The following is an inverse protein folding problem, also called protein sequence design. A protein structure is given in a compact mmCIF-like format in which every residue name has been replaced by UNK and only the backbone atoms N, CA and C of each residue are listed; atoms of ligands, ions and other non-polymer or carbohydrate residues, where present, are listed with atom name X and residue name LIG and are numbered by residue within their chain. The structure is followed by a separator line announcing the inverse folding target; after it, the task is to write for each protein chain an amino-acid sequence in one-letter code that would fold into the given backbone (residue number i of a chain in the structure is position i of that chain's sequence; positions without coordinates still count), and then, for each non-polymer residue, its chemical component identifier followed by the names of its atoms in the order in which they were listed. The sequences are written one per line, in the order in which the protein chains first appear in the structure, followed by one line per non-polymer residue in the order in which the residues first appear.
data_IF_467661191123
#
_entry.id   IF_467661191123
#
_cell.length_a   1.000
_cell.length_b   1.000
_cell.length_c   1.000
_cell.angle_alpha   90.00
_cell.angle_beta   90.00
_cell.angle_gamma   90.00
#
_symmetry.space_group_name_H-M   'P 1'
#
loop_
_entity.id
_entity.type
_entity.pdbx_description
1 polymer ?
#
# COMPACT_ATOMS: atom_id res chain seq x y z
N UNK A 1 48.70 -47.80 -14.14
CA UNK A 1 48.31 -46.86 -12.83
C UNK A 1 47.43 -46.06 -13.75
N UNK A 2 45.93 -46.18 -13.03
CA UNK A 2 44.70 -45.44 -14.06
C UNK A 2 44.69 -44.14 -13.26
N UNK A 3 44.78 -42.68 -13.96
CA UNK A 3 44.72 -41.70 -12.93
C UNK A 3 43.01 -40.99 -13.58
N UNK A 4 42.36 -41.46 -13.06
CA UNK A 4 40.95 -40.55 -12.96
C UNK A 4 40.89 -39.16 -12.53
N UNK A 5 40.91 -38.26 -13.51
CA UNK A 5 41.05 -36.91 -12.86
C UNK A 5 39.45 -36.38 -12.90
N UNK A 6 38.98 -36.71 -11.57
CA UNK A 6 37.34 -36.11 -11.66
C UNK A 6 37.73 -34.35 -11.36
N UNK A 7 37.02 -33.78 -12.62
CA UNK A 7 37.21 -32.36 -12.22
C UNK A 7 35.60 -32.06 -11.33
N UNK A 8 35.84 -31.09 -10.85
CA UNK A 8 35.06 -30.74 -9.76
C UNK A 8 34.68 -29.30 -10.46
N UNK A 9 33.11 -29.48 -10.77
CA UNK A 9 32.50 -28.23 -11.39
C UNK A 9 31.84 -27.51 -10.70
N UNK A 10 32.58 -26.17 -10.30
CA UNK A 10 32.16 -24.94 -9.28
C UNK A 10 30.91 -25.01 -9.98
N UNK A 11 29.47 -25.05 -9.64
CA UNK A 11 28.72 -24.24 -10.01
C UNK A 11 28.29 -23.43 -8.88
N UNK A 12 28.65 -22.33 -9.27
CA UNK A 12 28.54 -20.59 -8.58
C UNK A 12 26.73 -20.45 -8.82
N UNK A 13 26.41 -21.03 -7.83
CA UNK A 13 25.08 -20.88 -7.85
C UNK A 13 25.10 -19.15 -7.31
N UNK A 14 24.80 -18.09 -7.41
CA UNK A 14 24.90 -16.65 -7.27
C UNK A 14 22.95 -17.12 -7.37
N UNK A 15 22.48 -17.02 -6.11
CA UNK A 15 21.11 -17.03 -5.64
C UNK A 15 20.56 -16.14 -6.05
N UNK A 16 19.65 -16.22 -7.27
CA UNK A 16 18.45 -14.97 -7.66
C UNK A 16 18.07 -15.15 -6.06
N UNK A 17 18.08 -14.08 -5.31
CA UNK A 17 16.59 -13.88 -3.95
C UNK A 17 15.75 -12.78 -5.06
N UNK A 18 14.84 -14.06 -5.78
CA UNK A 18 13.89 -13.58 -6.40
C UNK A 18 12.61 -13.06 -5.41
N UNK A 19 12.89 -11.76 -5.12
CA UNK A 19 11.67 -11.24 -4.09
C UNK A 19 10.48 -11.76 -4.55
N UNK A 20 9.38 -12.40 -4.22
CA UNK A 20 8.34 -12.81 -4.02
C UNK A 20 8.03 -11.94 -3.90
N UNK A 21 6.77 -11.26 -5.09
CA UNK A 21 5.77 -10.41 -5.13
C UNK A 21 4.40 -10.84 -5.32
N UNK A 22 3.75 -10.39 -4.53
CA UNK A 22 1.82 -10.58 -4.22
C UNK A 22 1.52 -9.40 -5.31
N UNK A 23 0.60 -10.01 -5.93
CA UNK A 23 -0.47 -8.71 -6.69
C UNK A 23 -1.77 -8.87 -6.05
N UNK A 24 -2.33 -7.98 -5.37
CA UNK A 24 -3.90 -8.08 -5.03
C UNK A 24 -4.33 -7.14 -5.96
N UNK A 25 -5.56 -7.63 -5.83
CA UNK A 25 -6.49 -6.85 -7.14
C UNK A 25 -7.70 -6.83 -6.34
N UNK A 26 -8.74 -5.83 -6.05
CA UNK A 26 -9.68 -5.91 -5.85
C UNK A 26 -10.97 -5.44 -6.88
N UNK A 27 -11.15 -6.26 -7.37
CA UNK A 27 -12.28 -6.07 -8.92
C UNK A 27 -13.18 -5.28 -8.71
N UNK A 28 -14.19 -5.46 -7.60
CA UNK A 28 -14.82 -4.15 -6.89
C UNK A 28 -14.57 -2.97 -6.48
N UNK A 29 -13.39 -2.62 -6.27
CA UNK A 29 -13.02 -1.18 -6.05
C UNK A 29 -12.12 -0.82 -7.03
N UNK A 30 -11.91 -1.57 -8.20
CA UNK A 30 -11.09 -0.87 -9.62
C UNK A 30 -9.95 -0.60 -8.84
N UNK A 31 -9.01 -1.22 -8.49
CA UNK A 31 -7.78 -1.49 -7.40
C UNK A 31 -6.63 -2.20 -7.21
N UNK A 32 -5.53 -2.00 -7.62
CA UNK A 32 -4.47 -2.97 -7.28
C UNK A 32 -3.22 -2.73 -6.89
N UNK A 33 -2.64 -3.50 -6.11
CA UNK A 33 -1.54 -3.33 -5.31
C UNK A 33 -0.31 -4.29 -5.54
N UNK A 34 0.81 -3.96 -5.39
CA UNK A 34 1.93 -5.42 -5.14
C UNK A 34 2.56 -5.26 -3.70
N UNK A 35 3.00 -6.15 -3.16
CA UNK A 35 3.57 -6.35 -1.55
C UNK A 35 4.63 -7.24 -2.24
N UNK A 36 5.70 -7.51 -0.97
CA UNK A 36 6.57 -8.84 -1.26
C UNK A 36 5.89 -9.51 0.17
N UNK A 37 4.66 -8.99 1.30
CA UNK A 37 4.90 -9.57 2.12
C UNK A 37 3.11 -10.56 1.88
N UNK A 38 2.41 -12.14 1.84
CA UNK A 38 1.90 -12.48 2.00
C UNK A 38 0.44 -12.03 3.10
N UNK A 39 -0.58 -11.56 2.69
CA UNK A 39 -1.66 -10.83 3.57
C UNK A 39 -2.66 -11.58 3.19
N UNK A 40 -3.28 -12.04 4.70
CA UNK A 40 -4.83 -12.28 4.30
C UNK A 40 -5.84 -10.98 3.61
N UNK A 41 -7.12 -11.71 3.30
CA UNK A 41 -7.93 -10.98 2.88
C UNK A 41 -9.30 -10.76 3.43
N UNK A 42 -9.67 -9.65 4.03
CA UNK A 42 -11.13 -9.59 4.63
C UNK A 42 -11.77 -8.17 4.02
N UNK A 43 -13.26 -8.45 3.70
CA UNK A 43 -14.26 -7.93 3.40
C UNK A 43 -14.57 -7.04 4.51
N UNK A 44 -14.72 -6.28 4.97
CA UNK A 44 -15.26 -5.55 6.47
C UNK A 44 -16.73 -4.77 6.44
N UNK A 45 -17.38 -5.07 7.30
CA UNK A 45 -19.16 -4.29 7.80
C UNK A 45 -19.83 -3.41 6.64
N UNK A 46 -19.26 -2.51 5.67
CA UNK A 46 -20.07 -2.43 4.56
C UNK A 46 -19.86 -2.55 3.35
N UNK A 47 -19.36 -3.96 3.17
CA UNK A 47 -18.38 -4.40 2.23
C UNK A 47 -17.69 -3.22 1.15
N UNK A 48 -17.74 -1.84 1.88
CA UNK A 48 -17.06 -1.02 1.33
C UNK A 48 -15.59 -0.39 1.41
N UNK A 49 -15.08 -1.34 2.54
CA UNK A 49 -13.72 -1.38 3.07
C UNK A 49 -13.17 -2.77 3.00
N UNK A 50 -12.34 -3.14 2.14
CA UNK A 50 -11.13 -4.24 1.68
C UNK A 50 -10.08 -4.37 2.93
N UNK A 51 -9.51 -5.02 3.49
CA UNK A 51 -8.77 -5.17 4.44
C UNK A 51 -7.49 -5.95 4.03
N UNK A 52 -6.51 -6.12 4.04
CA UNK A 52 -4.96 -7.16 3.83
C UNK A 52 -4.35 -6.74 4.93
N UNK A 53 -4.19 -8.26 5.65
CA UNK A 53 -2.80 -7.68 6.72
C UNK A 53 -2.30 -9.03 6.78
N UNK A 54 -1.10 -8.70 8.04
CA UNK A 54 -0.55 -9.96 8.54
C UNK A 54 0.41 -8.66 9.82
N UNK A 55 1.36 -9.60 10.33
CA UNK A 55 1.74 -9.12 11.93
C UNK A 55 2.37 -8.00 11.29
N UNK A 56 3.16 -7.67 9.82
CA UNK A 56 4.32 -6.74 9.75
C UNK A 56 3.63 -5.39 8.47
N UNK A 57 2.21 -5.70 8.20
CA UNK A 57 1.82 -4.78 7.07
C UNK A 57 -0.10 -4.73 7.16
N UNK A 58 -0.05 -4.21 7.15
CA UNK A 58 -2.00 -3.84 7.40
C UNK A 58 -2.17 -2.33 5.99
N UNK A 59 -2.86 -3.25 5.16
CA UNK A 59 -3.58 -1.79 3.57
C UNK A 59 -5.12 -2.14 4.04
N UNK A 60 -5.28 -1.10 4.10
CA UNK A 60 -7.25 -0.91 4.28
C UNK A 60 -7.30 0.27 3.17
N UNK A 61 -8.21 -0.24 2.33
CA UNK A 61 -8.69 0.38 0.89
C UNK A 61 -10.18 0.67 0.82
N UNK A 62 -10.86 2.25 1.45
CA UNK A 62 -12.40 2.38 1.46
C UNK A 62 -12.41 3.07 0.53
N UNK A 63 -14.09 2.53 -0.24
CA UNK A 63 -14.18 2.97 -1.30
C UNK A 63 -15.65 3.95 -0.54
N UNK A 64 -15.77 5.63 -1.56
CA UNK A 64 -17.16 6.58 -1.29
C UNK A 64 -17.53 7.21 -2.68
N UNK A 65 -18.69 6.96 -2.82
CA UNK A 65 -19.33 7.30 -3.85
C UNK A 65 -18.50 8.97 -4.13
N UNK A 66 -17.88 9.25 -5.14
CA UNK A 66 -17.05 10.66 -5.03
C UNK A 66 -18.09 11.94 -4.99
N UNK A 67 -19.49 11.81 -5.25
CA UNK A 67 -20.70 13.13 -4.73
C UNK A 67 -20.82 13.16 -3.06
N UNK A 68 -20.56 12.01 -2.18
CA UNK A 68 -20.57 11.79 -0.91
C UNK A 68 -19.58 12.11 -0.77
N UNK A 69 -18.51 12.69 -0.92
CA UNK A 69 -17.52 12.95 -0.66
C UNK A 69 -17.14 14.51 -0.62
N UNK A 70 -16.35 15.22 0.65
CA UNK A 70 -16.29 16.70 0.73
C UNK A 70 -16.05 17.17 -0.99
N UNK A 71 -16.32 18.91 -0.33
CA UNK A 71 -15.33 19.49 -1.98
C UNK A 71 -14.28 20.08 -1.73
N UNK A 72 -13.79 19.70 0.01
CA UNK A 72 -12.49 19.98 0.14
C UNK A 72 -11.38 19.05 -0.31
N UNK A 73 -12.17 18.00 -0.04
CA UNK A 73 -11.35 16.34 -0.68
C UNK A 73 -11.39 16.64 -2.12
N UNK A 74 -11.98 16.50 -3.12
CA UNK A 74 -12.35 16.65 -4.08
C UNK A 74 -11.46 17.59 -4.91
N UNK A 75 -11.45 18.90 -4.23
CA UNK A 75 -10.55 19.75 -4.76
C UNK A 75 -9.07 19.64 -4.98
N UNK A 76 -8.76 19.19 -3.48
CA UNK A 76 -7.35 19.46 -3.14
C UNK A 76 -7.37 17.79 -2.20
N UNK A 77 -6.86 16.87 -3.07
CA UNK A 77 -6.39 15.52 -2.26
C UNK A 77 -4.86 16.11 -0.81
N UNK A 78 -4.01 16.41 -1.61
CA UNK A 78 -3.14 16.68 -0.62
C UNK A 78 -3.83 17.29 0.73
N UNK A 79 -5.00 18.31 0.67
CA UNK A 79 -5.39 18.83 2.05
C UNK A 79 -6.36 17.26 2.70
N UNK A 80 -7.09 16.47 1.56
CA UNK A 80 -7.70 15.46 1.72
C UNK A 80 -7.33 14.59 2.65
N UNK A 81 -6.14 14.33 2.00
CA UNK A 81 -4.95 13.14 3.44
C UNK A 81 -4.99 13.45 4.44
N UNK A 82 -3.80 14.70 4.44
CA UNK A 82 -3.77 15.17 5.45
C UNK A 82 -4.85 15.37 6.47
N UNK A 83 -5.91 15.42 6.00
CA UNK A 83 -6.89 15.60 6.73
C UNK A 83 -7.77 14.33 7.57
N UNK A 84 -7.69 13.34 6.46
CA UNK A 84 -7.85 11.55 7.35
C UNK A 84 -6.64 11.42 8.10
N UNK A 85 -5.10 11.62 7.93
CA UNK A 85 -4.18 11.42 8.61
C UNK A 85 -4.13 11.89 9.86
N UNK A 86 -5.41 12.83 9.79
CA UNK A 86 -5.77 13.37 11.50
C UNK A 86 -6.91 13.19 12.52
N UNK A 87 -7.86 12.56 11.77
CA UNK A 87 -8.95 11.80 11.51
C UNK A 87 -8.31 10.72 12.75
N UNK A 88 -7.36 9.47 11.69
CA UNK A 88 -6.65 8.53 12.05
C UNK A 88 -5.65 8.85 13.72
N UNK A 89 -5.57 10.39 14.10
CA UNK A 89 -4.63 10.71 15.35
C UNK A 89 -3.35 10.39 15.04
N UNK A 90 -2.89 10.13 13.83
CA UNK A 90 -1.97 9.92 12.91
C UNK A 90 -0.74 11.33 13.59
N UNK A 91 0.54 11.38 14.57
CA UNK A 91 1.58 12.44 14.62
C UNK A 91 2.31 12.66 13.12
N UNK A 92 3.00 13.83 13.48
CA UNK A 92 4.40 14.14 12.85
C UNK A 92 4.12 14.00 11.14
N UNK A 93 2.60 14.34 10.81
CA UNK A 93 2.21 14.08 9.31
C UNK A 93 3.24 14.97 8.36
N UNK A 94 3.72 14.10 7.28
CA UNK A 94 4.34 14.88 6.45
C UNK A 94 4.00 14.46 5.09
N UNK A 95 4.22 15.16 3.73
CA UNK A 95 3.92 15.12 2.48
C UNK A 95 4.46 14.40 2.03
N UNK A 96 4.03 13.44 1.60
CA UNK A 96 4.45 12.34 0.84
C UNK A 96 4.18 12.31 -0.78
N UNK A 97 3.47 13.31 -1.27
CA UNK A 97 3.88 13.13 -2.69
C UNK A 97 2.39 12.88 -3.63
N UNK A 98 2.12 13.20 -4.87
CA UNK A 98 1.47 12.41 -5.99
C UNK A 98 1.76 11.11 -6.06
N UNK A 99 0.81 9.93 -6.10
CA UNK A 99 0.83 8.69 -6.82
C UNK A 99 1.48 8.78 -7.62
N UNK A 100 2.69 7.62 -8.22
CA UNK A 100 3.05 7.45 -8.96
C UNK A 100 2.00 6.68 -10.76
N UNK A 101 0.98 6.19 -10.53
CA UNK A 101 0.57 5.69 -11.26
C UNK A 101 -1.00 5.60 -11.31
N UNK A 102 -1.58 7.48 -10.36
CA UNK A 102 -2.85 7.14 -10.50
C UNK A 102 -2.94 9.10 -9.96
N UNK A 103 -3.18 9.50 -11.30
CA UNK A 103 -2.90 10.59 -11.89
C UNK A 103 -3.95 11.84 -10.40
N UNK A 104 -4.99 11.39 -10.29
CA UNK A 104 -5.81 11.23 -8.94
C UNK A 104 -5.95 11.13 -7.70
N UNK A 105 -3.76 10.62 -7.29
CA UNK A 105 -3.55 10.27 -6.20
C UNK A 105 -2.89 11.03 -5.60
N UNK A 106 -2.78 11.48 -4.17
CA UNK A 106 -1.95 11.66 -3.20
C UNK A 106 -2.06 11.02 -2.07
N UNK A 107 -0.80 11.19 -1.75
CA UNK A 107 0.06 10.33 -0.28
C UNK A 107 0.61 11.41 0.88
N UNK A 108 0.00 11.73 2.20
CA UNK A 108 0.81 11.44 3.01
C UNK A 108 1.56 10.58 4.16
N UNK A 109 2.88 10.99 4.91
CA UNK A 109 3.01 10.17 5.93
C UNK A 109 3.04 10.55 7.06
N UNK A 110 2.32 9.54 7.85
CA UNK A 110 2.06 9.88 9.19
C UNK A 110 2.85 8.56 10.47
N UNK A 111 2.88 8.90 11.69
CA UNK A 111 3.23 7.77 12.82
C UNK A 111 1.88 7.89 13.63
N UNK A 112 1.65 6.00 13.89
CA UNK A 112 0.86 6.01 14.99
C UNK A 112 1.91 5.74 15.93
N UNK A 113 0.91 4.91 16.90
CA UNK A 113 1.39 4.70 18.49
C UNK A 113 0.38 3.79 19.01
N UNK A 114 1.05 2.34 18.78
CA UNK A 114 0.24 1.29 19.39
C UNK A 114 0.87 0.65 20.09
N UNK A 115 0.40 0.20 21.96
CA UNK A 115 0.73 -0.28 23.15
C UNK A 115 2.51 0.92 22.97
N UNK A 116 2.78 1.31 22.50
CA UNK A 116 3.82 2.10 23.14
C UNK A 116 4.94 2.03 21.58
N UNK A 117 4.88 1.19 21.38
CA UNK A 117 5.48 0.95 19.48
C UNK A 117 4.78 1.91 18.41
N UNK A 118 5.90 2.73 17.92
CA UNK A 118 5.70 3.68 17.14
C UNK A 118 6.33 3.03 15.45
N UNK A 119 4.97 3.30 14.89
CA UNK A 119 5.04 2.49 13.39
C UNK A 119 4.83 3.76 12.31
N UNK A 120 5.47 3.69 11.36
CA UNK A 120 4.95 4.30 10.13
C UNK A 120 3.34 4.34 9.50
N UNK A 121 2.69 5.42 9.22
CA UNK A 121 1.39 4.99 8.60
C UNK A 121 1.32 5.90 7.58
N UNK A 122 0.85 5.29 6.16
CA UNK A 122 0.75 6.38 4.93
C UNK A 122 -1.10 6.33 4.79
N UNK A 123 -1.28 7.54 4.59
CA UNK A 123 -2.42 7.90 4.20
C UNK A 123 -2.54 8.30 2.46
N UNK A 124 -3.52 7.64 1.86
CA UNK A 124 -3.93 8.29 0.50
C UNK A 124 -5.17 8.61 0.29
N UNK A 125 -5.53 9.41 -0.23
CA UNK A 125 -6.74 10.14 -1.27
C UNK A 125 -6.42 9.99 -2.35
N UNK A 126 -7.82 8.92 -3.13
CA UNK A 126 -7.74 9.44 -4.38
C UNK A 126 -9.13 8.92 -5.06
N UNK A 127 -9.43 9.63 -6.18
CA UNK A 127 -10.15 10.02 -7.31
C UNK A 127 -10.18 8.95 -8.43
N UNK A 128 -11.16 8.14 -8.85
CA UNK A 128 -11.13 7.04 -10.34
C UNK A 128 -13.20 7.97 -10.39
N UNK A 129 -12.46 9.06 -11.47
CA UNK A 129 -13.72 9.91 -12.05
C UNK A 129 -14.70 8.85 -12.94
N UNK A 130 -13.96 8.07 -13.75
CA UNK A 130 -14.74 6.92 -14.63
C UNK A 130 -15.43 6.08 -14.13
N UNK A 131 -15.33 5.30 -12.86
CA UNK A 131 -16.11 4.85 -11.91
C UNK A 131 -16.82 5.78 -10.74
N UNK A 132 -16.56 6.66 -10.46
CA UNK A 132 -17.00 7.89 -9.45
C UNK A 132 -17.09 7.71 -8.05
N UNK A 133 -15.58 6.80 -8.02
CA UNK A 133 -15.37 6.51 -6.43
C UNK A 133 -14.28 7.50 -6.20
N UNK A 134 -14.07 7.42 -4.89
CA UNK A 134 -12.84 8.59 -4.10
C UNK A 134 -12.29 7.45 -2.83
N UNK A 135 -10.87 6.89 -3.34
CA UNK A 135 -10.28 5.93 -2.30
C UNK A 135 -9.74 7.12 -1.14
N UNK A 136 -9.62 6.53 0.08
CA UNK A 136 -9.39 6.83 1.48
C UNK A 136 -8.42 5.26 1.57
N UNK A 137 -7.07 5.44 1.96
CA UNK A 137 -6.67 4.05 1.92
C UNK A 137 -5.23 4.30 2.99
N UNK A 138 -5.29 3.32 4.07
CA UNK A 138 -4.15 3.21 4.91
C UNK A 138 -3.02 1.91 4.31
N UNK A 139 -2.15 2.34 4.74
CA UNK A 139 -0.71 1.43 5.06
C UNK A 139 -0.22 1.74 6.14
N UNK A 140 -0.47 0.67 7.04
CA UNK A 140 -0.21 0.41 8.41
C UNK A 140 1.67 -0.31 8.30
N UNK A 141 2.28 0.27 8.77
CA UNK A 141 3.85 -0.03 8.19
C UNK A 141 4.48 -1.08 10.10
N UNK A 142 3.98 -1.88 10.44
CA UNK A 142 4.44 -2.62 11.73
C UNK A 142 5.68 -2.91 12.07
N UNK A 143 6.72 -3.59 10.51
CA UNK A 143 7.48 -3.66 10.76
C UNK A 143 8.42 -2.65 10.70
N UNK A 144 8.05 -1.59 10.37
CA UNK A 144 9.20 -0.41 9.89
C UNK A 144 9.48 -0.55 8.85
N UNK A 145 9.35 -1.08 7.99
CA UNK A 145 9.97 -0.97 6.66
C UNK A 145 9.69 -0.57 5.37
N UNK A 146 10.24 0.90 5.84
CA UNK A 146 9.92 1.44 4.27
C UNK A 146 10.13 0.87 3.05
N UNK A 147 10.69 -0.03 2.81
CA UNK A 147 10.94 0.02 1.33
C UNK A 147 9.61 -1.08 1.21
N UNK A 148 8.98 -1.79 1.95
CA UNK A 148 7.71 -2.42 1.71
C UNK A 148 7.19 -1.46 1.82
N UNK A 149 6.71 -0.79 2.30
CA UNK A 149 5.65 0.66 2.14
C UNK A 149 5.80 1.58 0.56
N UNK A 150 7.02 1.39 0.07
CA UNK A 150 6.83 2.54 -0.72
C UNK A 150 6.91 2.14 -2.17
N UNK A 151 7.37 0.42 -1.84
CA UNK A 151 6.63 -0.55 -2.63
C UNK A 151 5.55 -0.70 -3.09
N UNK A 152 4.89 -0.56 -1.97
CA UNK A 152 3.10 -0.59 -2.00
C UNK A 152 2.64 0.43 -2.48
N UNK A 153 2.93 2.04 -1.92
CA UNK A 153 2.46 3.31 -3.02
C UNK A 153 2.82 3.41 -4.48
N UNK A 154 4.04 2.84 -4.81
CA UNK A 154 4.36 3.05 -5.96
C UNK A 154 3.98 1.93 -7.19
N UNK A 155 3.37 0.65 -6.65
CA UNK A 155 2.52 -0.16 -7.00
C UNK A 155 1.00 -0.11 -7.47
N UNK A 156 0.55 0.77 -6.54
CA UNK A 156 -1.37 1.26 -6.53
C UNK A 156 -1.46 1.54 -7.56
N UNK A 157 -2.61 0.82 -8.36
CA UNK A 157 -3.20 1.41 -9.72
C UNK A 157 -4.29 1.44 -9.70
N UNK A 158 -4.90 1.87 -10.28
CA UNK A 158 -6.54 1.70 -10.88
C UNK A 158 -7.06 0.18 -11.76
N UNK A 159 -7.60 -0.46 -12.11
CA UNK A 159 -7.82 -1.54 -12.77
C UNK A 159 -9.29 -1.05 -13.60
N UNK A 160 -9.38 -1.45 -14.57
CA UNK A 160 -10.43 -1.14 -15.78
C UNK A 160 -11.69 -1.76 -15.53
#
# INVERSE_FOLDING_TARGET
MKKTIIGIIIIFLSGLKLFSQNTYTVDKFNISFETTEKLEFSLVETENVASFENDNVAVDIEIIPIEQESKKFRKNLKKGAKEIAKDFGLKKIKDGGKLLKVDNGYYVKGLDFDEGTKYPVIIIAALNYDKGIAYEISIDCYNLNETESNRIINSIKLVK
#
